data_IF_754870576560
#
_entry.id   IF_754870576560
#
_cell.length_a   1.000
_cell.length_b   1.000
_cell.length_c   1.000
_cell.angle_alpha   90.00
_cell.angle_beta   90.00
_cell.angle_gamma   90.00
#
_symmetry.space_group_name_H-M   'P 1'
#
loop_
_entity.id
_entity.type
_entity.pdbx_description
1 polymer ?
#
# COMPACT_ATOMS: atom_id res chain seq x y z
N UNK A 1 -25.28 -35.91 17.37
CA UNK A 1 -25.50 -35.68 15.94
C UNK A 1 -23.88 -34.44 16.09
N UNK A 2 -22.56 -35.22 14.92
CA UNK A 2 -21.74 -33.99 15.53
C UNK A 2 -21.35 -33.43 13.88
N UNK A 3 -21.88 -32.02 14.03
CA UNK A 3 -21.85 -30.98 12.35
C UNK A 3 -20.02 -31.56 12.24
N UNK A 4 -19.80 -31.21 10.81
CA UNK A 4 -18.57 -31.53 10.32
C UNK A 4 -18.12 -30.10 10.58
N UNK A 5 -16.73 -30.05 10.88
CA UNK A 5 -15.58 -28.93 10.75
C UNK A 5 -15.44 -28.57 9.20
N UNK A 6 -16.02 -27.41 8.97
CA UNK A 6 -15.76 -27.15 7.21
C UNK A 6 -14.53 -26.13 7.59
N UNK A 7 -13.01 -26.75 7.06
CA UNK A 7 -12.39 -25.34 7.40
C UNK A 7 -12.39 -24.29 6.49
N UNK A 8 -13.06 -23.18 6.62
CA UNK A 8 -12.69 -22.21 5.80
C UNK A 8 -11.93 -21.41 5.18
N UNK A 9 -10.49 -21.35 5.98
CA UNK A 9 -9.41 -20.80 5.47
C UNK A 9 -8.08 -21.56 5.09
N UNK A 10 -7.80 -21.19 3.67
CA UNK A 10 -6.50 -21.59 3.39
C UNK A 10 -5.64 -21.93 4.47
N UNK A 11 -4.58 -23.07 4.23
CA UNK A 11 -3.51 -23.21 5.53
C UNK A 11 -3.23 -21.89 5.03
N UNK A 12 -2.48 -20.77 6.27
CA UNK A 12 -1.38 -19.94 5.46
C UNK A 12 0.15 -20.56 4.47
N UNK A 13 0.44 -19.83 4.39
CA UNK A 13 1.98 -20.00 3.64
C UNK A 13 2.99 -20.54 4.88
N UNK A 14 3.75 -21.40 4.24
CA UNK A 14 4.42 -22.56 5.35
C UNK A 14 5.57 -21.54 5.96
N UNK A 15 5.87 -21.54 7.17
CA UNK A 15 6.83 -20.59 7.95
C UNK A 15 7.99 -20.69 7.16
N UNK A 16 8.56 -19.59 6.91
CA UNK A 16 9.42 -19.75 5.92
C UNK A 16 10.66 -19.46 6.59
N UNK A 17 11.08 -20.71 7.65
CA UNK A 17 12.58 -21.00 8.19
C UNK A 17 13.34 -20.97 7.15
N UNK A 18 14.39 -20.36 6.68
CA UNK A 18 15.63 -20.61 6.12
C UNK A 18 15.71 -19.65 4.89
N UNK A 19 15.62 -17.91 5.57
CA UNK A 19 16.66 -17.06 4.85
C UNK A 19 17.94 -17.37 5.74
N UNK A 20 18.78 -18.00 5.27
CA UNK A 20 19.89 -18.00 5.71
C UNK A 20 21.02 -16.63 5.59
N UNK A 21 21.31 -16.08 6.76
CA UNK A 21 22.45 -15.78 6.83
C UNK A 21 22.73 -14.22 6.24
N UNK A 22 21.84 -13.43 6.59
CA UNK A 22 22.16 -11.50 6.49
C UNK A 22 21.23 -10.94 7.16
N UNK A 23 22.26 -10.05 8.51
CA UNK A 23 21.88 -8.49 8.76
C UNK A 23 21.60 -7.98 7.99
N UNK A 24 20.33 -7.73 7.49
CA UNK A 24 20.21 -6.75 5.91
C UNK A 24 18.85 -6.39 6.46
N UNK A 25 18.62 -5.24 7.61
CA UNK A 25 17.29 -4.22 6.99
C UNK A 25 17.30 -3.97 5.51
N UNK A 26 15.85 -4.68 4.92
CA UNK A 26 16.28 -4.67 3.69
C UNK A 26 15.39 -3.75 3.31
N UNK A 27 16.05 -2.98 2.86
CA UNK A 27 15.72 -1.65 2.64
C UNK A 27 14.80 -1.99 0.72
N UNK A 28 13.44 -2.00 1.12
CA UNK A 28 13.00 -1.99 -0.09
C UNK A 28 12.56 -0.59 -1.20
N UNK A 29 12.84 -0.95 -2.06
CA UNK A 29 13.26 0.89 -2.72
C UNK A 29 11.75 0.16 -3.49
N UNK A 30 10.70 1.68 -3.49
CA UNK A 30 9.19 1.60 -4.50
C UNK A 30 9.47 2.73 -5.17
N UNK A 31 8.81 2.43 -6.62
CA UNK A 31 8.70 3.92 -7.52
C UNK A 31 7.19 4.34 -7.56
N UNK A 32 7.01 5.13 -6.85
CA UNK A 32 6.28 6.02 -7.03
C UNK A 32 5.76 7.13 -7.96
N UNK A 33 4.89 8.30 -8.11
CA UNK A 33 4.84 9.33 -8.73
C UNK A 33 5.89 10.34 -8.31
N UNK A 34 6.22 10.55 -7.39
CA UNK A 34 6.88 11.49 -6.53
C UNK A 34 8.53 11.38 -6.76
N UNK A 35 9.06 10.13 -6.96
CA UNK A 35 10.34 9.48 -6.79
C UNK A 35 10.47 8.38 -6.36
N UNK A 36 11.79 7.91 -6.37
CA UNK A 36 11.87 6.92 -5.50
C UNK A 36 12.13 6.29 -4.06
N UNK A 37 11.32 5.42 -3.54
CA UNK A 37 10.72 5.96 -1.89
C UNK A 37 11.75 4.93 -0.95
N UNK A 38 12.37 4.85 -0.02
CA UNK A 38 12.67 3.51 0.35
C UNK A 38 12.32 3.34 1.53
N UNK A 39 11.41 1.97 1.96
CA UNK A 39 11.13 1.42 3.13
C UNK A 39 11.68 0.75 3.90
N UNK A 40 11.72 1.01 5.27
CA UNK A 40 12.60 -0.34 5.95
C UNK A 40 11.33 -0.45 7.31
N UNK A 41 11.74 -1.91 7.35
CA UNK A 41 10.48 -2.49 8.44
C UNK A 41 11.06 -2.39 9.34
N UNK A 42 10.83 -1.87 10.91
CA UNK A 42 11.21 -1.63 12.13
C UNK A 42 10.11 -2.98 12.67
N UNK A 43 10.93 -3.85 13.04
CA UNK A 43 9.47 -5.28 13.53
C UNK A 43 9.86 -4.66 15.24
N UNK A 44 9.98 -4.13 15.85
CA UNK A 44 9.34 -3.29 17.14
C UNK A 44 8.20 -2.29 17.09
N UNK A 45 7.57 -1.78 16.00
CA UNK A 45 6.97 -0.84 15.43
C UNK A 45 5.74 -1.57 15.12
N UNK A 46 4.22 -0.93 15.74
CA UNK A 46 3.04 -1.17 14.83
C UNK A 46 3.34 -1.02 13.46
N UNK A 47 2.20 -1.86 12.52
CA UNK A 47 1.98 -1.49 11.52
C UNK A 47 1.21 -0.10 11.22
N UNK A 48 1.78 1.06 10.58
CA UNK A 48 1.13 1.80 10.36
C UNK A 48 -0.16 1.90 8.87
N UNK A 49 -0.99 2.19 9.43
CA UNK A 49 -1.74 2.26 7.90
C UNK A 49 -1.35 3.26 6.53
N UNK A 50 -0.27 3.91 7.10
CA UNK A 50 0.46 4.86 6.16
C UNK A 50 1.55 4.01 5.43
N UNK A 51 2.03 3.02 6.29
CA UNK A 51 3.51 2.57 5.76
C UNK A 51 3.19 1.56 4.29
N UNK A 52 1.51 1.55 3.96
CA UNK A 52 1.83 0.45 2.84
C UNK A 52 1.24 1.56 1.58
N UNK A 53 1.57 2.71 1.65
CA UNK A 53 1.02 3.93 0.87
C UNK A 53 1.44 3.59 -0.65
N UNK A 54 2.98 3.61 -0.15
CA UNK A 54 4.39 3.78 -1.08
C UNK A 54 3.86 2.29 -2.01
N UNK A 55 3.83 0.99 -1.88
CA UNK A 55 3.33 -0.07 -2.33
C UNK A 55 1.96 0.25 -3.50
N UNK A 56 0.81 0.44 -2.42
CA UNK A 56 -0.25 0.82 -3.39
C UNK A 56 0.00 2.35 -4.48
N UNK A 57 1.09 2.98 -4.75
CA UNK A 57 0.97 4.30 -5.58
C UNK A 57 2.10 3.58 -6.36
N UNK A 58 3.11 3.41 -6.35
CA UNK A 58 3.39 1.64 -7.29
C UNK A 58 2.32 1.07 -8.32
N UNK A 59 1.80 0.85 -7.30
CA UNK A 59 0.81 -0.19 -8.18
C UNK A 59 -0.14 0.54 -9.06
N UNK A 60 -0.44 1.96 -8.60
CA UNK A 60 -1.33 2.93 -9.58
C UNK A 60 -0.60 3.34 -10.52
N UNK A 61 0.77 3.46 -10.54
CA UNK A 61 1.79 3.84 -11.46
C UNK A 61 1.82 2.55 -12.43
N UNK A 62 2.16 1.42 -12.41
CA UNK A 62 2.53 0.54 -13.00
C UNK A 62 1.35 -0.25 -13.82
N UNK A 63 0.04 0.35 -13.04
CA UNK A 63 -0.87 0.16 -13.86
C UNK A 63 -1.72 1.16 -14.62
N UNK A 64 -1.01 2.39 -14.44
CA UNK A 64 -1.44 3.65 -14.89
C UNK A 64 -3.21 4.07 -14.54
N UNK A 65 -3.35 3.33 -13.21
CA UNK A 65 -4.93 3.39 -12.62
C UNK A 65 -5.28 4.92 -12.17
N UNK A 66 -4.36 5.71 -11.86
CA UNK A 66 -4.07 6.85 -10.84
C UNK A 66 -5.80 7.52 -11.61
N UNK A 67 -5.86 7.59 -12.94
CA UNK A 67 -6.66 8.60 -13.06
C UNK A 67 -8.39 8.46 -13.01
N UNK A 68 -8.56 6.81 -13.24
CA UNK A 68 -9.77 5.76 -13.12
C UNK A 68 -10.34 6.08 -11.10
N UNK A 69 -8.81 5.66 -10.68
CA UNK A 69 -9.03 5.86 -9.17
C UNK A 69 -9.38 6.98 -8.56
N UNK A 70 -8.91 8.31 -9.15
CA UNK A 70 -9.08 9.52 -8.93
C UNK A 70 -10.65 10.18 -9.10
N UNK A 71 -11.48 9.62 -10.13
CA UNK A 71 -12.56 9.75 -10.76
C UNK A 71 -13.79 9.26 -10.17
N UNK A 72 -13.51 8.11 -9.52
CA UNK A 72 -14.23 6.85 -8.65
C UNK A 72 -14.52 6.65 -7.35
N UNK A 73 -13.31 8.39 -6.71
CA UNK A 73 -13.21 8.70 -5.75
C UNK A 73 -14.16 9.53 -5.21
N UNK A 74 -15.02 8.85 -3.72
CA UNK A 74 -16.34 9.33 -3.32
C UNK A 74 -16.27 10.83 -2.48
N UNK A 75 -15.32 11.18 -2.83
CA UNK A 75 -14.85 12.76 -2.12
C UNK A 75 -15.68 13.77 -2.88
N UNK A 76 -16.49 14.55 -2.34
CA UNK A 76 -17.71 15.71 -3.04
C UNK A 76 -16.38 16.90 -1.97
N UNK A 77 -16.68 18.10 -2.74
CA UNK A 77 -16.11 19.28 -2.20
C UNK A 77 -17.42 20.43 -2.56
N UNK A 78 -17.54 21.23 -1.37
CA UNK A 78 -18.81 22.24 -1.35
C UNK A 78 -18.40 23.65 -1.66
N UNK A 79 -17.06 24.02 -1.18
CA UNK A 79 -16.14 25.16 -1.35
C UNK A 79 -16.08 25.63 -2.58
N UNK A 80 -16.16 27.26 -2.89
CA UNK A 80 -16.04 27.72 -4.75
C UNK A 80 -14.05 27.62 -4.70
N UNK A 81 -13.41 27.28 -3.54
CA UNK A 81 -12.04 27.35 -4.01
C UNK A 81 -11.39 26.00 -3.67
N UNK A 82 -12.36 24.77 -3.76
CA UNK A 82 -11.85 23.55 -3.83
C UNK A 82 -10.95 22.97 -4.56
N UNK A 83 -9.65 22.76 -3.97
CA UNK A 83 -9.09 21.79 -5.62
C UNK A 83 -9.46 20.36 -5.77
N UNK A 84 -9.43 20.07 -7.04
CA UNK A 84 -9.88 19.31 -8.26
C UNK A 84 -9.13 17.85 -7.40
N UNK A 85 -10.34 16.61 -7.16
CA UNK A 85 -9.99 15.14 -6.59
C UNK A 85 -8.28 15.29 -7.15
N UNK A 86 -8.17 15.15 -8.19
CA UNK A 86 -6.84 14.95 -9.16
C UNK A 86 -5.90 15.60 -8.35
N UNK A 87 -5.86 16.99 -8.18
CA UNK A 87 -4.78 17.77 -7.27
C UNK A 87 -4.85 17.08 -6.03
N UNK A 88 -5.80 16.73 -5.00
CA UNK A 88 -5.31 16.24 -3.77
C UNK A 88 -4.77 15.12 -3.35
N UNK A 89 -5.39 13.48 -4.62
CA UNK A 89 -4.90 12.90 -4.45
C UNK A 89 -3.23 12.66 -5.00
N UNK A 90 -3.30 13.62 -6.48
CA UNK A 90 -1.96 13.86 -7.02
C UNK A 90 -0.26 14.16 -6.09
N UNK A 91 -1.45 15.38 -5.11
CA UNK A 91 -0.37 15.62 -4.09
C UNK A 91 0.41 14.41 -3.20
N UNK A 92 -0.90 14.09 -2.82
CA UNK A 92 -0.91 12.64 -2.36
C UNK A 92 0.34 11.59 -2.70
N UNK A 93 0.18 11.68 -4.06
CA UNK A 93 0.85 10.44 -4.69
C UNK A 93 2.55 10.50 -4.56
N UNK A 94 2.57 12.31 -4.63
CA UNK A 94 3.82 12.61 -4.88
C UNK A 94 4.63 13.35 -3.62
N UNK A 95 4.10 13.09 -2.35
CA UNK A 95 4.66 13.83 -1.39
C UNK A 95 5.52 12.69 -0.66
N UNK A 96 5.30 11.28 -1.07
CA UNK A 96 6.11 10.15 -0.60
C UNK A 96 7.25 10.08 -1.50
#
# INVERSE_FOLDING_TARGET
MSLPVITTHQKGEQTLSEITNGSATTELSVDTFGGRVHVEWDPQSAVTPLGQLPFFIEFLKLGNLFFSWAEDCPMTFTSPNAPSKKDVLGRLCCQF
#
